data_IF_027731986646
#
_entry.id   IF_027731986646
#
_cell.length_a   1.000
_cell.length_b   1.000
_cell.length_c   1.000
_cell.angle_alpha   90.00
_cell.angle_beta   90.00
_cell.angle_gamma   90.00
#
_symmetry.space_group_name_H-M   'P 1'
#
loop_
_entity.id
_entity.type
_entity.pdbx_description
1 polymer ?
#
# COMPACT_ATOMS: atom_id res chain seq x y z
N UNK A 1 5.61 -14.45 20.61
CA UNK A 1 7.16 -13.83 21.25
C UNK A 1 8.08 -12.80 20.30
N UNK A 2 8.40 -12.81 19.43
CA UNK A 2 8.59 -11.29 18.08
C UNK A 2 7.74 -10.03 18.66
N UNK A 3 6.48 -9.82 19.24
CA UNK A 3 6.11 -8.64 18.53
C UNK A 3 6.30 -8.11 20.50
N UNK A 4 6.04 -8.73 21.43
CA UNK A 4 6.38 -8.58 22.63
C UNK A 4 7.82 -7.89 22.52
N UNK A 5 9.10 -8.62 22.07
CA UNK A 5 10.60 -8.18 21.79
C UNK A 5 10.52 -6.84 21.19
N UNK A 6 10.16 -6.80 19.63
CA UNK A 6 9.85 -4.88 19.37
C UNK A 6 9.53 -4.23 20.68
N UNK A 7 8.05 -4.20 21.02
CA UNK A 7 7.43 -2.92 22.48
C UNK A 7 8.36 -3.19 23.13
N UNK A 8 9.80 -3.90 23.94
CA UNK A 8 10.31 -3.52 24.63
C UNK A 8 11.05 -2.51 24.86
N UNK A 9 11.72 -1.95 23.66
CA UNK A 9 12.31 -0.46 23.68
C UNK A 9 12.48 -0.28 22.45
N UNK A 10 12.89 1.12 22.21
CA UNK A 10 13.19 1.59 20.86
C UNK A 10 14.12 1.28 19.60
N UNK A 11 14.89 0.56 20.90
CA UNK A 11 16.51 -0.22 20.19
C UNK A 11 15.45 -1.38 19.11
N UNK A 12 14.87 -1.82 19.66
CA UNK A 12 14.51 -3.43 19.35
C UNK A 12 13.72 -3.03 17.97
N UNK A 13 12.77 -1.70 18.20
CA UNK A 13 11.61 -1.91 16.97
C UNK A 13 13.13 -0.96 15.81
N UNK A 14 14.10 -0.02 15.97
CA UNK A 14 14.78 0.46 15.22
C UNK A 14 15.71 -0.64 14.32
N UNK A 15 16.42 -1.85 15.22
CA UNK A 15 16.86 -2.48 15.06
C UNK A 15 15.75 -3.69 13.67
N UNK A 16 14.74 -4.18 14.25
CA UNK A 16 13.64 -4.68 13.24
C UNK A 16 13.35 -3.93 11.74
N UNK A 17 13.38 -2.38 12.11
CA UNK A 17 12.81 -1.53 11.27
C UNK A 17 13.99 -1.94 10.05
N UNK A 18 15.56 -1.63 10.20
CA UNK A 18 16.12 -1.21 9.59
C UNK A 18 16.66 -2.73 9.24
N UNK A 19 16.83 -3.87 9.48
CA UNK A 19 17.14 -5.41 9.32
C UNK A 19 16.00 -5.45 8.36
N UNK A 20 14.75 -5.45 8.73
CA UNK A 20 13.28 -5.80 7.65
C UNK A 20 13.14 -4.89 6.25
N UNK A 21 14.35 -3.90 6.21
CA UNK A 21 14.39 -2.94 5.46
C UNK A 21 15.41 -3.08 4.38
N UNK A 22 16.02 -3.86 4.87
CA UNK A 22 17.96 -4.35 4.41
C UNK A 22 17.03 -5.92 3.51
N UNK A 23 16.45 -6.35 4.34
CA UNK A 23 16.29 -7.72 3.73
C UNK A 23 14.86 -7.29 2.31
N UNK A 24 14.35 -6.45 2.60
CA UNK A 24 13.55 -6.25 1.21
C UNK A 24 14.55 -6.17 0.24
N UNK A 25 15.54 -6.11 -0.08
CA UNK A 25 15.96 -6.18 -1.35
C UNK A 25 16.83 -7.07 -2.16
N UNK A 26 16.16 -8.17 -1.01
CA UNK A 26 16.44 -9.78 -1.02
C UNK A 26 14.89 -10.77 -0.77
N UNK A 27 13.80 -10.25 -0.81
CA UNK A 27 13.21 -10.84 -0.38
C UNK A 27 11.75 -9.72 -1.00
N UNK A 28 11.52 -9.45 -1.74
CA UNK A 28 10.97 -8.52 -2.79
C UNK A 28 9.67 -9.08 -2.91
N UNK A 29 8.11 -8.50 -3.27
CA UNK A 29 7.60 -7.54 -2.53
C UNK A 29 7.43 -7.45 -1.10
N UNK A 30 7.61 -8.43 -0.39
CA UNK A 30 7.05 -8.68 1.13
C UNK A 30 7.77 -8.36 1.77
N UNK A 31 8.49 -7.84 2.28
CA UNK A 31 9.88 -7.38 3.25
C UNK A 31 9.28 -6.07 2.99
N UNK A 32 8.82 -5.33 2.17
CA UNK A 32 8.21 -3.96 2.84
C UNK A 32 7.26 -3.89 3.65
N UNK A 33 6.55 -4.59 3.51
CA UNK A 33 4.84 -5.07 4.31
C UNK A 33 5.73 -5.53 5.94
N UNK A 34 6.95 -6.08 6.07
CA UNK A 34 7.50 -6.42 7.67
C UNK A 34 7.97 -4.71 8.10
N UNK A 35 8.55 -3.95 7.17
CA UNK A 35 8.71 -2.70 8.08
C UNK A 35 8.13 -2.06 8.27
N UNK A 36 7.30 -1.89 7.07
CA UNK A 36 5.80 -1.02 7.51
C UNK A 36 5.06 -1.54 8.76
N UNK A 37 4.83 -2.64 8.65
CA UNK A 37 3.68 -3.06 9.91
C UNK A 37 4.35 -2.89 11.40
N UNK A 38 6.00 -3.27 11.44
CA UNK A 38 6.62 -2.73 12.38
C UNK A 38 6.20 -1.29 12.85
N UNK A 39 6.21 -0.49 11.76
CA UNK A 39 6.13 1.03 12.28
C UNK A 39 4.73 1.22 12.82
N UNK A 40 3.88 0.49 11.84
CA UNK A 40 2.48 0.77 12.52
C UNK A 40 1.93 0.00 13.92
N UNK A 41 3.08 -0.94 14.42
CA UNK A 41 2.97 -1.72 15.32
C UNK A 41 3.02 -0.84 16.81
N UNK A 42 3.75 0.09 16.23
CA UNK A 42 4.53 0.95 17.12
C UNK A 42 3.66 2.12 17.35
N UNK A 43 3.02 3.12 16.39
CA UNK A 43 2.34 3.56 16.29
C UNK A 43 0.84 3.43 16.73
N UNK A 44 0.42 2.57 16.62
CA UNK A 44 -0.90 1.64 17.64
C UNK A 44 -0.51 1.80 18.71
N UNK A 45 0.36 0.93 19.48
CA UNK A 45 0.70 0.95 20.63
C UNK A 45 1.45 1.93 21.16
N UNK A 46 2.42 2.61 21.23
CA UNK A 46 3.38 3.11 21.89
C UNK A 46 2.94 4.84 21.25
N UNK A 47 2.37 5.27 20.26
CA UNK A 47 1.45 6.58 19.96
C UNK A 47 2.51 6.92 18.63
N UNK A 48 2.02 7.95 18.25
CA UNK A 48 2.24 8.87 17.59
C UNK A 48 4.22 9.52 17.44
N UNK A 49 4.17 10.13 18.54
CA UNK A 49 5.80 10.42 18.77
C UNK A 49 6.58 9.38 18.83
N UNK A 50 6.46 8.15 19.59
CA UNK A 50 7.17 6.94 19.97
C UNK A 50 7.40 7.00 18.33
N UNK A 51 6.32 6.50 17.67
CA UNK A 51 6.84 5.85 16.53
C UNK A 51 7.61 6.61 15.09
N UNK A 52 7.15 8.09 15.87
CA UNK A 52 7.59 9.11 14.29
C UNK A 52 9.23 9.17 14.72
N UNK A 53 9.97 9.49 16.31
CA UNK A 53 11.19 9.08 16.64
C UNK A 53 12.06 7.92 16.01
N UNK A 54 11.17 6.60 16.22
CA UNK A 54 11.52 5.53 15.88
C UNK A 54 12.11 5.37 14.25
N UNK A 55 10.91 6.19 13.53
CA UNK A 55 10.87 6.47 11.98
C UNK A 55 12.16 7.11 11.59
N UNK A 56 12.41 8.28 12.25
CA UNK A 56 13.66 8.85 11.74
C UNK A 56 14.80 8.74 12.36
N UNK A 57 14.60 7.70 13.51
CA UNK A 57 16.55 7.05 14.03
C UNK A 57 16.77 6.23 13.06
N UNK A 58 15.49 5.16 12.55
CA UNK A 58 15.87 3.58 11.47
C UNK A 58 16.14 4.19 10.17
N UNK A 59 15.59 5.87 9.79
CA UNK A 59 15.57 5.96 8.67
C UNK A 59 17.36 7.03 8.54
N UNK A 60 18.06 7.62 9.52
CA UNK A 60 19.14 7.75 9.86
C UNK A 60 20.09 6.67 9.51
N UNK A 61 19.84 5.55 10.67
CA UNK A 61 20.36 4.27 10.35
C UNK A 61 20.61 3.67 9.14
N UNK A 62 19.51 3.56 8.29
CA UNK A 62 19.61 2.94 6.79
C UNK A 62 20.07 3.86 5.75
N UNK A 63 20.28 5.45 6.19
CA UNK A 63 21.10 6.17 5.30
C UNK A 63 22.47 6.22 5.78
N UNK A 64 22.78 6.02 7.02
CA UNK A 64 24.46 5.83 6.95
C UNK A 64 25.05 4.20 6.30
N UNK A 65 24.17 3.25 6.66
CA UNK A 65 24.71 1.85 6.36
C UNK A 65 24.69 1.81 4.36
N UNK A 66 23.55 2.83 3.79
CA UNK A 66 23.72 2.75 2.20
C UNK A 66 24.78 3.90 2.12
N UNK A 67 25.21 4.84 2.75
CA UNK A 67 26.28 5.22 2.53
C UNK A 67 27.83 4.91 2.88
N UNK A 68 28.03 4.20 3.76
CA UNK A 68 28.66 2.97 3.51
C UNK A 68 29.24 2.02 2.30
N UNK A 69 28.05 1.58 1.96
CA UNK A 69 27.66 0.37 0.84
C UNK A 69 27.83 1.35 -1.05
N UNK A 70 27.80 2.85 -0.55
CA UNK A 70 28.12 3.63 -1.81
C UNK A 70 26.76 3.64 -2.54
N UNK A 71 25.50 3.33 -1.98
CA UNK A 71 24.48 3.32 -2.39
C UNK A 71 23.82 4.82 -2.11
N UNK A 72 22.91 5.03 -3.07
CA UNK A 72 22.55 6.27 -3.25
C UNK A 72 21.27 7.20 -2.50
N UNK A 73 21.52 8.50 -1.77
CA UNK A 73 20.66 8.41 -1.10
C UNK A 73 19.66 8.31 -1.32
N UNK A 74 18.90 8.91 -2.53
CA UNK A 74 17.50 8.75 -2.82
C UNK A 74 17.18 7.55 -2.19
N UNK A 75 17.86 6.34 -2.23
CA UNK A 75 17.21 5.04 -2.27
C UNK A 75 16.58 4.87 -1.04
N UNK A 76 17.02 5.30 0.28
CA UNK A 76 16.42 5.32 1.72
C UNK A 76 15.51 6.47 1.73
N UNK A 77 15.57 7.52 1.05
CA UNK A 77 14.41 8.73 1.00
C UNK A 77 13.32 8.07 0.19
N UNK A 78 13.20 6.93 -0.86
CA UNK A 78 12.17 6.19 -1.22
C UNK A 78 11.31 5.09 -0.07
N UNK A 79 12.35 4.39 0.62
CA UNK A 79 12.12 3.86 1.84
C UNK A 79 10.76 4.56 3.13
N UNK A 80 11.36 6.06 3.34
CA UNK A 80 11.03 6.94 4.24
C UNK A 80 9.29 7.62 3.53
N UNK A 81 9.44 8.05 2.23
CA UNK A 81 8.43 8.83 1.64
C UNK A 81 7.13 7.26 1.28
N UNK A 82 7.86 6.37 0.59
CA UNK A 82 6.66 5.51 -0.15
C UNK A 82 6.31 4.81 1.01
N UNK A 83 7.20 3.55 1.55
CA UNK A 83 6.78 3.14 2.19
C UNK A 83 6.51 3.77 3.99
N UNK A 84 7.22 3.90 4.90
CA UNK A 84 6.82 4.01 6.10
C UNK A 84 6.19 5.47 6.13
N UNK A 85 6.06 5.95 5.69
CA UNK A 85 5.31 7.59 6.12
C UNK A 85 3.99 7.10 5.72
N UNK A 86 3.29 6.55 4.82
CA UNK A 86 2.09 6.27 4.35
C UNK A 86 1.49 5.09 5.14
N UNK A 87 2.23 3.95 5.97
CA UNK A 87 2.00 3.62 7.00
C UNK A 87 1.97 3.92 8.52
N UNK A 88 2.88 4.73 8.62
CA UNK A 88 3.09 5.51 9.96
C UNK A 88 1.57 6.66 9.71
N UNK A 89 1.50 7.44 8.38
CA UNK A 89 -0.08 8.24 8.66
C UNK A 89 -1.22 7.17 8.81
N UNK A 90 -1.40 6.24 7.62
CA UNK A 90 -2.65 5.49 7.83
C UNK A 90 -2.57 5.26 9.50
N UNK A 91 -1.50 4.38 10.36
CA UNK A 91 -1.88 3.64 11.74
C UNK A 91 -2.14 4.77 12.23
N UNK A 92 -1.88 6.33 12.18
CA UNK A 92 -2.37 7.27 13.07
C UNK A 92 -3.90 7.14 12.80
N UNK A 93 -4.25 7.69 12.27
CA UNK A 93 -5.64 7.22 11.46
C UNK A 93 -6.35 6.01 11.90
N UNK A 94 -5.88 5.19 12.04
CA UNK A 94 -6.57 4.19 12.48
C UNK A 94 -6.61 4.05 14.27
N UNK A 95 -5.51 4.69 14.81
CA UNK A 95 -5.67 4.72 16.34
C UNK A 95 -6.54 6.01 16.58
N UNK A 96 -6.71 6.83 15.85
CA UNK A 96 -8.07 7.63 16.72
C UNK A 96 -9.12 7.34 15.77
N UNK A 97 -9.25 6.95 14.78
CA UNK A 97 -10.84 6.03 14.51
C UNK A 97 -10.93 5.22 14.78
N UNK A 98 -10.19 3.86 14.57
CA UNK A 98 -10.79 2.74 15.33
C UNK A 98 -11.23 1.73 14.26
N UNK A 99 -11.16 2.59 13.00
CA UNK A 99 -12.40 2.20 12.17
C UNK A 99 -11.32 1.65 10.86
N UNK A 100 -11.41 0.61 10.38
CA UNK A 100 -10.63 -0.10 9.42
C UNK A 100 -10.82 0.44 7.68
N UNK A 101 -11.79 0.86 7.63
CA UNK A 101 -12.74 1.47 6.62
C UNK A 101 -12.32 2.95 6.46
N UNK A 102 -12.55 3.48 7.32
CA UNK A 102 -11.07 4.76 7.14
C UNK A 102 -9.96 4.61 6.81
N UNK A 103 -9.24 3.41 7.00
CA UNK A 103 -7.95 3.38 6.61
C UNK A 103 -8.00 3.33 5.08
N UNK A 104 -8.76 2.23 4.53
CA UNK A 104 -8.76 1.42 3.40
C UNK A 104 -9.53 3.06 2.32
N UNK A 105 -10.35 3.79 2.77
CA UNK A 105 -10.80 5.20 2.17
C UNK A 105 -9.65 5.85 2.32
N UNK A 106 -8.53 6.16 3.14
CA UNK A 106 -7.54 7.16 3.44
C UNK A 106 -6.58 6.54 2.10
N UNK A 107 -5.87 5.22 2.23
CA UNK A 107 -5.11 4.78 1.19
C UNK A 107 -5.53 5.12 -0.13
N UNK A 108 -6.80 4.43 -0.58
CA UNK A 108 -7.12 4.92 -1.42
C UNK A 108 -7.08 6.24 -2.29
N UNK A 109 -7.08 6.89 -1.36
CA UNK A 109 -7.70 8.58 -1.17
C UNK A 109 -6.13 9.23 -1.71
N UNK A 110 -5.15 8.87 -1.16
CA UNK A 110 -3.81 9.03 -1.24
C UNK A 110 -3.28 8.43 -3.00
N UNK A 111 -3.87 7.49 -3.07
CA UNK A 111 -3.36 6.81 -4.52
C UNK A 111 -4.13 7.48 -5.61
N UNK A 112 -5.39 8.12 -5.25
CA UNK A 112 -6.31 8.97 -6.06
C UNK A 112 -5.80 10.13 -6.24
N UNK A 113 -5.12 10.76 -5.36
CA UNK A 113 -4.49 12.09 -5.48
C UNK A 113 -3.09 12.27 -6.01
N UNK A 114 -2.31 11.12 -5.96
CA UNK A 114 -1.06 10.61 -7.15
C UNK A 114 -1.57 10.22 -8.21
N UNK A 115 -2.79 9.85 -8.75
CA UNK A 115 -3.54 9.67 -10.07
C UNK A 115 -3.66 10.98 -10.69
N UNK A 116 -4.09 12.12 -9.89
CA UNK A 116 -4.22 13.61 -10.32
C UNK A 116 -3.36 13.68 -10.38
N UNK A 117 -2.58 13.76 -9.87
CA UNK A 117 -1.18 14.46 -9.63
C UNK A 117 -0.38 14.13 -11.06
N UNK A 118 -0.17 13.13 -11.24
CA UNK A 118 0.53 12.29 -12.01
C UNK A 118 0.07 12.48 -13.81
N UNK A 119 -1.20 12.71 -13.69
CA UNK A 119 -1.85 13.26 -15.02
C UNK A 119 -1.36 14.95 -14.84
N UNK A 120 -1.92 15.73 -14.05
CA UNK A 120 -1.83 17.16 -14.22
C UNK A 120 -0.11 17.46 -14.70
N UNK A 121 0.76 16.85 -14.48
CA UNK A 121 2.58 17.20 -14.50
C UNK A 121 3.06 16.38 -15.29
N UNK A 122 2.54 14.96 -15.80
CA UNK A 122 3.10 14.52 -16.83
C UNK A 122 2.08 14.73 -18.46
N UNK A 123 1.11 14.51 -17.81
CA UNK A 123 -0.24 14.55 -19.43
C UNK A 123 -0.15 13.26 -19.67
N UNK A 124 0.30 12.95 -20.76
CA UNK A 124 0.32 11.40 -21.47
C UNK A 124 0.68 10.43 -20.51
N UNK A 125 0.07 10.30 -19.24
CA UNK A 125 1.22 8.52 -18.79
C UNK A 125 1.44 8.33 -18.96
N UNK A 126 0.32 7.05 -19.77
CA UNK A 126 0.41 5.70 -20.61
C UNK A 126 1.87 6.09 -21.33
N UNK A 127 1.69 6.68 -22.47
CA UNK A 127 3.23 7.05 -23.14
C UNK A 127 4.51 7.32 -22.26
N UNK A 128 4.08 7.78 -21.28
CA UNK A 128 5.35 7.74 -19.98
C UNK A 128 5.50 6.58 -19.83
N UNK A 129 4.80 5.92 -18.88
CA UNK A 129 5.02 4.40 -18.44
C UNK A 129 5.69 3.56 -19.65
N UNK A 130 5.06 3.43 -20.95
CA UNK A 130 5.68 2.54 -22.14
C UNK A 130 7.07 2.83 -22.14
N UNK A 131 7.67 4.31 -22.63
CA UNK A 131 8.78 5.04 -22.01
C UNK A 131 9.68 4.09 -21.49
N UNK A 132 9.08 4.69 -20.47
CA UNK A 132 10.22 4.36 -18.82
C UNK A 132 10.58 2.79 -19.21
N UNK A 133 9.62 2.38 -19.04
CA UNK A 133 9.64 0.27 -18.85
C UNK A 133 10.10 0.04 -19.94
N UNK A 134 10.35 0.04 -21.18
CA UNK A 134 10.99 0.32 -22.59
C UNK A 134 12.07 0.45 -22.14
N UNK A 135 12.86 1.74 -21.56
CA UNK A 135 14.36 1.80 -21.21
C UNK A 135 14.59 0.70 -20.58
N UNK A 136 14.12 0.29 -18.76
CA UNK A 136 14.23 -0.68 -17.80
C UNK A 136 14.33 -2.37 -18.72
N UNK A 137 13.36 -2.25 -19.87
CA UNK A 137 13.97 -3.60 -19.90
C UNK A 137 15.28 -3.76 -20.79
N UNK A 138 15.26 -3.19 -21.52
CA UNK A 138 16.22 -2.74 -22.73
C UNK A 138 17.79 -2.68 -21.82
N UNK A 139 17.79 -2.45 -20.59
CA UNK A 139 18.80 -2.58 -20.31
C UNK A 139 18.71 -3.54 -18.79
N UNK A 140 17.91 -4.26 -18.87
CA UNK A 140 18.04 -5.78 -17.71
C UNK A 140 17.44 -6.97 -18.80
N UNK A 141 17.03 -7.04 -19.61
CA UNK A 141 16.45 -8.44 -20.44
C UNK A 141 17.32 -8.37 -21.59
N UNK A 142 17.42 -9.91 -21.58
CA UNK A 142 18.68 -10.27 -23.12
C UNK A 142 17.90 -9.77 -24.31
N UNK A 143 18.11 -9.64 -25.27
CA UNK A 143 17.52 -9.28 -26.49
C UNK A 143 16.83 -10.06 -26.89
N UNK A 144 16.77 -11.64 -27.37
CA UNK A 144 15.86 -12.39 -27.85
C UNK A 144 14.30 -11.90 -26.84
N UNK A 145 14.27 -11.58 -25.63
CA UNK A 145 12.83 -11.39 -25.18
C UNK A 145 12.39 -10.04 -25.10
N UNK A 146 13.15 -9.23 -25.35
CA UNK A 146 12.70 -7.74 -25.67
C UNK A 146 11.90 -7.31 -26.41
N UNK A 147 11.55 -7.83 -27.49
CA UNK A 147 10.25 -8.04 -28.45
C UNK A 147 8.72 -8.29 -27.76
N UNK A 148 9.28 -9.51 -27.25
CA UNK A 148 7.98 -9.76 -26.53
C UNK A 148 7.72 -8.78 -25.47
N UNK A 149 8.37 -8.39 -24.65
CA UNK A 149 7.70 -7.44 -23.09
C UNK A 149 7.84 -5.91 -23.82
N UNK A 150 7.94 -5.44 -25.20
CA UNK A 150 7.61 -4.28 -25.51
C UNK A 150 6.03 -4.37 -26.39
N UNK A 151 6.12 -5.31 -26.79
CA UNK A 151 4.26 -5.65 -27.14
C UNK A 151 3.61 -5.92 -26.21
N UNK A 152 3.80 -6.70 -25.08
CA UNK A 152 2.87 -6.96 -23.98
C UNK A 152 2.83 -4.83 -22.91
N UNK A 153 3.77 -4.14 -23.58
CA UNK A 153 3.76 -3.07 -22.89
C UNK A 153 2.92 -1.89 -23.76
N UNK A 154 3.30 -2.51 -24.77
CA UNK A 154 1.82 -1.42 -26.06
C UNK A 154 0.67 -1.91 -25.58
N UNK A 155 0.70 -2.87 -25.58
CA UNK A 155 -1.12 -3.39 -25.47
C UNK A 155 -1.75 -3.12 -23.89
N UNK A 156 -0.78 -3.33 -23.48
CA UNK A 156 -1.59 -2.66 -21.28
C UNK A 156 -0.96 -1.10 -20.85
N UNK A 157 -0.02 -0.46 -21.63
CA UNK A 157 0.29 0.44 -21.46
C UNK A 157 -0.39 1.43 -20.16
N UNK A 158 -1.99 1.54 -20.98
CA UNK A 158 -3.11 2.36 -20.36
C UNK A 158 -3.66 1.52 -18.74
N UNK A 159 -3.03 0.29 -18.96
CA UNK A 159 -3.24 -0.39 -17.55
C UNK A 159 -2.35 -0.40 -15.97
N UNK A 160 -1.47 0.13 -16.70
CA UNK A 160 0.09 0.27 -15.59
C UNK A 160 0.13 1.14 -14.53
N UNK A 161 -0.48 2.25 -14.81
CA UNK A 161 -0.56 3.63 -13.72
C UNK A 161 -1.86 2.95 -13.06
N UNK A 162 -3.34 1.96 -13.21
CA UNK A 162 -3.84 1.64 -11.69
C UNK A 162 -3.05 0.49 -11.61
N UNK A 163 -2.40 -0.59 -12.20
CA UNK A 163 -1.99 -1.33 -11.55
C UNK A 163 -0.56 -1.28 -10.32
N UNK A 164 0.07 -0.60 -10.78
CA UNK A 164 1.26 0.36 -9.95
C UNK A 164 0.23 1.12 -8.45
N UNK A 165 -0.40 1.72 -8.90
CA UNK A 165 -1.33 2.34 -7.70
C UNK A 165 -2.17 1.34 -7.10
N UNK A 166 -3.07 0.41 -7.65
CA UNK A 166 -4.06 -0.21 -6.87
C UNK A 166 -2.79 -1.41 -6.06
N UNK A 167 -1.40 -1.83 -6.34
CA UNK A 167 -0.52 -2.80 -5.96
C UNK A 167 -0.42 -1.74 -4.75
N UNK A 168 0.05 -0.65 -4.98
CA UNK A 168 0.50 0.49 -3.58
C UNK A 168 -0.24 0.84 -2.64
N UNK A 169 -2.09 0.54 -3.13
CA UNK A 169 -3.08 1.27 -2.11
C UNK A 169 -3.23 -0.44 -1.25
N UNK A 170 -3.03 -1.59 -1.95
CA UNK A 170 -2.98 -3.02 -1.34
C UNK A 170 -1.93 -2.89 -0.44
N UNK A 171 -0.40 -2.55 -0.67
CA UNK A 171 0.36 -2.52 -0.26
C UNK A 171 0.54 -1.87 1.03
N UNK A 172 -0.26 -0.60 1.52
CA UNK A 172 -0.23 0.45 2.66
C UNK A 172 -1.20 -0.32 3.14
N UNK A 173 -2.15 -0.76 2.79
CA UNK A 173 -3.49 -1.43 3.19
C UNK A 173 -3.33 -2.57 4.14
N UNK A 174 -2.58 -3.70 3.20
CA UNK A 174 -2.34 -4.83 4.66
C UNK A 174 -1.36 -4.42 5.22
N UNK A 175 -0.17 -3.68 5.49
CA UNK A 175 0.60 -3.21 6.15
C UNK A 175 0.22 -2.86 7.35
N UNK A 176 -1.19 -1.53 7.16
CA UNK A 176 -1.87 -1.51 8.59
C UNK A 176 -2.40 -2.25 9.54
N UNK A 177 -2.84 -3.26 8.24
CA UNK A 177 -4.13 -4.05 8.91
C UNK A 177 -3.37 -5.48 9.55
N UNK A 178 -1.93 -5.93 8.84
CA UNK A 178 -1.12 -6.46 9.75
C UNK A 178 -0.75 -5.83 11.23
N UNK A 179 -0.10 -5.19 11.07
CA UNK A 179 0.22 -4.41 12.13
C UNK A 179 -0.99 -4.41 13.29
N UNK A 180 -2.16 -3.94 13.07
CA UNK A 180 -3.71 -4.07 13.89
C UNK A 180 -3.63 -5.42 13.86
N UNK A 181 -3.66 -6.71 13.27
CA UNK A 181 -3.88 -7.86 13.39
C UNK A 181 -2.57 -8.18 14.12
N UNK A 182 -1.29 -7.70 14.64
CA UNK A 182 -0.43 -7.90 15.41
C UNK A 182 -0.86 -7.81 16.31
N UNK A 183 -0.74 -6.72 16.67
CA UNK A 183 -1.43 -5.55 18.11
C UNK A 183 -2.64 -6.40 18.84
N UNK A 184 -3.61 -6.51 18.29
CA UNK A 184 -4.53 -7.54 18.67
C UNK A 184 -4.30 -8.98 19.36
N UNK A 185 -3.76 -9.69 18.06
CA UNK A 185 -2.91 -10.75 18.88
C UNK A 185 -2.32 -10.65 20.12
N UNK A 186 -1.59 -10.16 20.51
CA UNK A 186 -0.69 -9.45 21.76
C UNK A 186 -1.73 -8.82 22.53
N UNK A 187 -2.65 -7.84 22.97
CA UNK A 187 -3.57 -7.20 23.26
C UNK A 187 -4.85 -7.34 23.60
N UNK A 188 -5.22 -7.79 22.32
CA UNK A 188 -7.29 -7.92 22.44
C UNK A 188 -7.24 -8.87 21.36
N UNK A 189 -7.20 -10.32 21.88
CA UNK A 189 -7.33 -11.72 20.59
C UNK A 189 -8.67 -11.56 20.59
N UNK A 190 -8.94 -11.72 19.10
CA UNK A 190 -10.23 -11.36 18.57
C UNK A 190 -10.67 -10.00 18.11
N UNK A 191 -10.21 -9.15 18.53
CA UNK A 191 -10.47 -7.55 18.17
C UNK A 191 -10.03 -6.96 16.33
N UNK A 192 -9.25 -7.90 16.35
CA UNK A 192 -8.98 -7.55 14.53
C UNK A 192 -10.79 -8.11 13.56
N UNK A 193 -10.91 -9.16 14.13
CA UNK A 193 -12.03 -9.60 13.46
C UNK A 193 -12.96 -9.23 13.79
N UNK A 194 -13.29 -9.08 14.78
CA UNK A 194 -14.98 -7.48 14.71
C UNK A 194 -15.09 -6.62 14.23
N UNK A 195 -13.78 -5.89 14.30
CA UNK A 195 -13.11 -4.93 13.31
C UNK A 195 -13.56 -5.07 11.78
N UNK A 196 -12.37 -6.43 11.27
CA UNK A 196 -12.62 -6.20 10.09
C UNK A 196 -14.07 -7.00 9.68
N UNK A 197 -14.97 -8.01 10.22
CA UNK A 197 -16.46 -7.84 9.94
C UNK A 197 -17.27 -6.61 9.80
N UNK A 198 -16.79 -5.28 10.86
CA UNK A 198 -17.46 -4.65 10.99
C UNK A 198 -16.92 -3.37 9.43
N UNK A 199 -16.16 -4.12 9.08
CA UNK A 199 -15.49 -3.08 7.95
C UNK A 199 -16.84 -2.12 7.23
N UNK A 200 -16.70 -1.06 6.75
CA UNK A 200 -17.78 -0.18 6.14
C UNK A 200 -16.92 0.93 5.40
N UNK A 201 -17.19 0.90 4.19
CA UNK A 201 -16.77 2.08 3.06
C UNK A 201 -17.93 3.14 3.66
N UNK A 202 -18.49 4.47 3.63
CA UNK A 202 -19.49 5.01 3.57
C UNK A 202 -19.86 5.24 2.33
N UNK A 203 -20.99 4.98 2.20
CA UNK A 203 -22.33 4.95 0.89
C UNK A 203 -21.60 6.30 0.28
N UNK A 204 -21.97 7.22 0.83
CA UNK A 204 -21.92 8.35 0.08
C UNK A 204 -20.93 8.50 -1.11
N UNK A 205 -20.12 7.94 -0.83
CA UNK A 205 -18.54 7.39 -2.01
C UNK A 205 -19.39 7.14 -2.92
N UNK A 206 -20.59 6.11 -3.05
CA UNK A 206 -21.21 5.31 -4.42
C UNK A 206 -21.88 6.26 -5.54
N UNK A 207 -22.42 7.47 -5.39
CA UNK A 207 -22.43 8.81 -6.14
C UNK A 207 -21.07 9.62 -6.99
N UNK A 208 -20.18 8.63 -6.69
CA UNK A 208 -18.36 9.38 -7.21
C UNK A 208 -18.76 8.42 -7.84
N UNK A 209 -18.96 7.10 -8.03
CA UNK A 209 -18.60 6.63 -9.09
C UNK A 209 -19.19 6.77 -10.24
N UNK A 210 -20.23 7.03 -9.84
CA UNK A 210 -21.60 7.67 -11.09
C UNK A 210 -20.88 8.86 -12.10
N UNK A 211 -20.60 9.65 -11.28
CA UNK A 211 -19.89 10.70 -11.70
C UNK A 211 -18.78 10.96 -12.34
N UNK A 212 -17.88 10.00 -11.89
CA UNK A 212 -16.44 9.46 -12.38
C UNK A 212 -16.91 8.59 -13.93
N UNK A 213 -17.49 7.25 -13.89
CA UNK A 213 -18.03 6.89 -14.86
C UNK A 213 -18.22 7.51 -15.78
N UNK A 214 -19.26 8.35 -15.83
CA UNK A 214 -19.59 9.72 -16.99
C UNK A 214 -18.55 10.18 -17.50
N UNK A 215 -17.57 10.85 -16.08
CA UNK A 215 -16.51 11.40 -16.87
C UNK A 215 -15.45 10.52 -17.75
N UNK A 216 -15.39 9.51 -17.57
CA UNK A 216 -14.55 8.74 -18.42
C UNK A 216 -15.25 7.88 -19.55
N UNK A 217 -16.29 8.56 -20.07
CA UNK A 217 -17.10 8.15 -21.10
C UNK A 217 -17.20 9.01 -21.89
N UNK A 218 -16.96 10.34 -21.45
CA UNK A 218 -17.11 11.33 -22.26
C UNK A 218 -16.36 12.57 -22.25
N UNK A 219 -15.07 12.17 -21.88
CA UNK A 219 -14.04 13.07 -22.27
C UNK A 219 -12.31 12.41 -22.67
N UNK A 220 -12.16 13.35 -23.42
CA UNK A 220 -10.87 12.52 -24.49
C UNK A 220 -9.74 12.30 -23.69
N UNK A 221 -8.94 11.53 -24.03
CA UNK A 221 -7.50 11.33 -23.88
C UNK A 221 -6.50 12.25 -23.99
N UNK A 222 -6.01 12.61 -22.46
CA UNK A 222 -5.65 11.79 -21.90
C UNK A 222 -6.54 11.66 -20.45
N UNK A 223 -7.39 12.46 -20.47
CA UNK A 223 -7.85 12.44 -19.52
C UNK A 223 -8.95 11.68 -18.99
N UNK A 224 -9.31 10.88 -20.26
CA UNK A 224 -10.64 9.57 -20.18
C UNK A 224 -9.59 8.77 -19.09
N UNK A 225 -7.93 8.14 -19.35
CA UNK A 225 -7.36 7.03 -18.76
C UNK A 225 -7.36 7.77 -17.48
N UNK A 226 -7.10 9.18 -16.70
CA UNK A 226 -7.59 9.49 -15.56
C UNK A 226 -8.85 9.34 -14.90
N UNK A 227 -9.89 9.60 -15.44
CA UNK A 227 -10.90 9.27 -14.83
C UNK A 227 -11.23 7.66 -14.76
N UNK A 228 -10.83 6.49 -15.93
CA UNK A 228 -10.93 5.11 -15.72
C UNK A 228 -10.17 4.58 -14.51
N UNK A 229 -9.00 5.47 -14.26
CA UNK A 229 -8.21 4.94 -13.28
C UNK A 229 -8.32 5.18 -11.78
N UNK A 230 -8.78 6.48 -11.53
CA UNK A 230 -10.18 6.87 -10.39
C UNK A 230 -10.51 5.64 -9.93
N UNK A 231 -11.67 5.60 -11.23
CA UNK A 231 -12.91 4.33 -11.40
C UNK A 231 -12.57 3.31 -10.60
N UNK A 232 -11.36 2.55 -11.27
CA UNK A 232 -10.87 1.21 -11.24
C UNK A 232 -10.36 1.48 -9.67
N UNK A 233 -9.39 2.24 -8.86
CA UNK A 233 -8.85 2.52 -7.57
C UNK A 233 -10.21 2.69 -6.90
N UNK A 234 -11.21 3.07 -7.11
CA UNK A 234 -12.65 3.12 -6.15
C UNK A 234 -13.20 1.67 -6.03
N UNK A 235 -13.04 0.94 -7.36
CA UNK A 235 -13.63 -0.39 -7.44
C UNK A 235 -12.74 -1.09 -6.62
N UNK A 236 -11.45 -1.01 -6.86
CA UNK A 236 -10.41 -1.94 -6.05
C UNK A 236 -10.74 -1.69 -4.44
N UNK A 237 -11.12 -0.46 -3.87
CA UNK A 237 -11.17 -0.17 -2.57
C UNK A 237 -12.57 -1.04 -1.81
N UNK A 238 -13.63 -0.98 -2.62
CA UNK A 238 -15.04 -1.69 -2.70
C UNK A 238 -14.27 -3.39 -2.60
N UNK A 239 -13.78 -3.85 -3.55
CA UNK A 239 -13.38 -5.57 -3.36
C UNK A 239 -12.71 -5.99 -2.02
N UNK A 240 -12.09 -5.07 -1.19
CA UNK A 240 -11.23 -5.13 -0.02
C UNK A 240 -12.46 -5.26 0.93
N UNK A 241 -13.55 -4.00 0.60
CA UNK A 241 -14.82 -3.82 1.76
C UNK A 241 -15.41 -5.63 1.52
N UNK A 242 -15.63 -5.98 0.17
CA UNK A 242 -15.80 -7.19 -0.17
C UNK A 242 -15.96 -8.71 -0.01
N UNK A 243 -14.37 -8.63 0.21
CA UNK A 243 -13.58 -9.75 1.46
C UNK A 243 -14.49 -9.74 2.90
N UNK A 244 -14.08 -8.38 3.62
CA UNK A 244 -14.53 -8.08 4.46
C UNK A 244 -16.01 -8.68 4.68
N UNK A 245 -17.10 -8.45 3.87
CA UNK A 245 -18.27 -9.37 3.86
C UNK A 245 -18.40 -10.49 3.71
N UNK A 246 -17.49 -11.21 2.85
CA UNK A 246 -17.93 -12.42 2.67
C UNK A 246 -17.03 -13.22 3.81
N UNK A 247 -15.96 -12.65 4.44
CA UNK A 247 -15.00 -13.57 5.73
C UNK A 247 -16.60 -13.65 6.96
N UNK A 248 -16.84 -12.03 6.79
CA UNK A 248 -18.64 -11.90 7.88
C UNK A 248 -19.62 -12.79 7.66
N UNK A 249 -19.97 -12.79 6.11
CA UNK A 249 -20.96 -13.61 6.02
C UNK A 249 -20.82 -15.45 6.63
N UNK A 250 -19.55 -15.88 6.44
CA UNK A 250 -19.24 -16.93 6.00
C UNK A 250 -19.20 -17.63 8.27
N UNK A 251 -18.59 -16.43 8.45
CA UNK A 251 -18.80 -16.86 9.95
C UNK A 251 -20.19 -16.66 10.82
N UNK A 252 -21.14 -15.53 10.07
CA UNK A 252 -22.45 -15.90 10.69
C UNK A 252 -23.27 -17.23 10.33
N UNK A 253 -23.09 -17.52 9.33
CA UNK A 253 -23.84 -18.76 8.63
C UNK A 253 -23.01 -20.18 8.96
N UNK A 254 -21.82 -19.74 9.67
CA UNK A 254 -21.29 -21.12 10.31
C UNK A 254 -20.98 -21.90 9.09
N UNK A 255 -20.62 -21.68 8.32
CA UNK A 255 -20.27 -22.11 6.88
C UNK A 255 -18.67 -22.92 6.86
N UNK A 256 -18.09 -23.56 5.87
CA UNK A 256 -17.00 -24.21 5.98
C UNK A 256 -15.82 -22.92 5.49
N UNK A 257 -14.82 -23.30 6.14
CA UNK A 257 -13.56 -22.25 6.06
C UNK A 257 -13.10 -22.42 4.35
N UNK A 258 -13.90 -23.88 3.32
CA UNK A 258 -13.31 -23.72 2.33
C UNK A 258 -14.01 -22.76 1.76
N UNK A 259 -15.09 -21.86 1.40
CA UNK A 259 -15.48 -20.58 1.07
C UNK A 259 -14.78 -19.51 1.10
N UNK A 260 -13.78 -19.30 1.43
CA UNK A 260 -12.81 -18.56 1.88
C UNK A 260 -11.51 -18.49 0.97
N UNK A 261 -11.61 -19.71 0.51
CA UNK A 261 -10.58 -20.35 -0.83
C UNK A 261 -11.10 -19.95 -2.19
N UNK A 262 -12.40 -19.35 -2.74
CA UNK A 262 -12.53 -19.39 -3.85
C UNK A 262 -13.26 -17.35 -3.62
#
# INVERSE_FOLDING_TARGET
>A
MIGNYLLRGNFQAITAITLSSLLSFLLQPFAFLISGSVIGLITLRKGVNSALQTLVVSFLILQAFFMILSIPFYVSTIFLLIVWSPVFFLSSILRLTENQGVVILSSGSITIALTIISYLLIGDVSAWWEQYLTKVFEATVPSPQIDVYKAMLASNSNLIQFMIFAGYTLNMTIGVLFARWWQSRLFNPGGFQKEFYALNIPVIILPVFIIIGILASIINQPWQLMYRDILLLLIFMYLIQGISFVHRTVYKLKLSVSWLVF
#
